data_IF_762128964108
#
_entry.id   IF_762128964108
#
_cell.length_a   1.000
_cell.length_b   1.000
_cell.length_c   1.000
_cell.angle_alpha   90.00
_cell.angle_beta   90.00
_cell.angle_gamma   90.00
#
_symmetry.space_group_name_H-M   'P 1'
#
loop_
_entity.id
_entity.type
_entity.pdbx_description
1 polymer ?
#
# COMPACT_ATOMS: atom_id res chain seq x y z
N UNK A 1 12.67 -2.77 -29.45
CA UNK A 1 11.64 -2.74 -29.47
C UNK A 1 10.91 -3.23 -28.19
N UNK A 2 11.12 -4.00 -27.14
CA UNK A 2 10.81 -4.92 -26.34
C UNK A 2 10.31 -4.38 -24.99
N UNK A 3 11.06 -3.32 -24.91
CA UNK A 3 10.94 -2.38 -23.63
C UNK A 3 9.48 -1.79 -23.25
N UNK A 4 8.87 -1.43 -23.78
CA UNK A 4 7.87 -0.64 -23.60
C UNK A 4 6.53 -1.46 -23.57
N UNK A 5 6.48 -2.70 -23.64
CA UNK A 5 5.10 -3.82 -23.44
C UNK A 5 5.56 -4.07 -22.03
N UNK A 6 6.43 -4.52 -21.63
CA UNK A 6 6.67 -4.66 -19.88
C UNK A 6 6.36 -3.13 -18.69
N UNK A 7 6.39 -2.05 -19.13
CA UNK A 7 6.02 -1.31 -18.30
C UNK A 7 4.34 -0.87 -18.56
N UNK A 8 3.73 -1.10 -19.53
CA UNK A 8 2.43 -0.67 -19.25
C UNK A 8 1.61 -2.00 -18.94
N UNK A 9 2.33 -3.14 -18.81
CA UNK A 9 2.33 -4.84 -18.30
C UNK A 9 1.80 -4.47 -16.73
N UNK A 10 2.81 -3.57 -16.46
CA UNK A 10 3.06 -4.06 -14.50
C UNK A 10 2.22 -2.67 -14.21
N UNK A 11 2.37 -1.58 -15.08
CA UNK A 11 1.20 -0.79 -14.69
C UNK A 11 -0.84 -0.89 -14.91
N UNK A 12 -0.58 -2.01 -15.27
CA UNK A 12 -1.79 -2.35 -15.46
C UNK A 12 -2.15 -3.44 -14.20
N UNK A 13 -1.53 -3.98 -13.42
CA UNK A 13 -1.64 -5.21 -12.90
C UNK A 13 -1.72 -3.96 -11.41
N UNK A 14 -1.18 -3.05 -11.23
CA UNK A 14 -1.11 -2.15 -10.14
C UNK A 14 -2.51 -1.95 -9.56
N UNK A 15 -3.34 -1.76 -10.32
CA UNK A 15 -4.35 -1.34 -10.10
C UNK A 15 -5.45 -2.86 -9.16
N UNK A 16 -4.99 -3.59 -9.32
CA UNK A 16 -5.58 -4.72 -8.69
C UNK A 16 -4.93 -5.47 -7.31
N UNK A 17 -3.79 -4.73 -7.01
CA UNK A 17 -3.04 -4.59 -5.98
C UNK A 17 -3.10 -4.82 -4.75
N UNK A 18 -3.24 -5.82 -3.89
CA UNK A 18 -3.83 -5.81 -1.91
C UNK A 18 -2.85 -4.98 -1.59
N UNK A 19 -3.18 -4.47 -0.43
CA UNK A 19 -2.09 -3.34 0.21
C UNK A 19 -1.02 -4.04 1.11
N UNK A 20 -1.54 -5.64 1.06
CA UNK A 20 0.01 -6.17 2.11
C UNK A 20 0.77 -6.32 0.78
N UNK A 21 0.91 -6.70 -0.51
CA UNK A 21 1.66 -7.41 -1.69
C UNK A 21 1.82 -5.29 -1.88
N UNK A 22 0.94 -4.31 -1.90
CA UNK A 22 1.94 -3.36 -2.08
C UNK A 22 3.12 -2.61 -0.99
N UNK A 23 2.92 -3.47 0.02
CA UNK A 23 4.70 -3.61 1.05
C UNK A 23 5.23 -4.51 0.92
N UNK A 24 5.32 -5.49 -0.30
CA UNK A 24 6.30 -6.16 -0.46
C UNK A 24 5.73 -7.34 0.56
N UNK A 25 4.76 -7.58 0.92
CA UNK A 25 3.87 -9.02 1.53
C UNK A 25 4.24 -10.20 0.82
N UNK A 26 3.60 -11.46 0.92
CA UNK A 26 2.64 -12.58 0.38
C UNK A 26 1.73 -12.62 -0.24
N UNK A 27 1.64 -13.22 -1.37
CA UNK A 27 -0.05 -13.00 -1.87
C UNK A 27 -0.77 -13.98 -1.21
N UNK A 28 -1.86 -14.16 -0.90
CA UNK A 28 -2.84 -15.22 -0.64
C UNK A 28 -4.23 -15.19 -0.60
N UNK A 29 -4.77 -15.82 -0.25
CA UNK A 29 -6.57 -15.92 -0.40
C UNK A 29 -7.04 -14.55 -0.66
N UNK A 30 -6.52 -14.12 0.56
CA UNK A 30 -7.23 -12.41 1.47
C UNK A 30 -6.97 -11.52 0.07
N UNK A 31 -5.28 -12.00 -0.43
CA UNK A 31 -5.58 -10.58 -1.70
C UNK A 31 -5.88 -10.91 -2.63
N UNK A 32 -6.21 -12.08 -3.10
CA UNK A 32 -6.97 -12.21 -4.33
C UNK A 32 -8.68 -11.90 -4.10
N UNK A 33 -9.15 -11.99 -2.86
CA UNK A 33 -10.23 -11.56 -2.58
C UNK A 33 -10.27 -9.89 -2.57
N UNK A 34 -9.43 -9.38 -2.28
CA UNK A 34 -9.42 -7.91 -2.43
C UNK A 34 -9.00 -7.45 -3.91
N UNK A 35 -8.39 -8.25 -4.92
CA UNK A 35 -8.28 -8.03 -5.79
C UNK A 35 -9.82 -8.42 -6.86
N UNK A 36 -10.59 -9.15 -6.54
CA UNK A 36 -11.96 -9.38 -6.63
C UNK A 36 -12.84 -8.22 -6.38
N UNK A 37 -12.89 -7.66 -5.00
CA UNK A 37 -13.45 -6.57 -4.55
C UNK A 37 -13.13 -5.20 -5.35
N UNK A 38 -11.92 -5.31 -5.83
CA UNK A 38 -11.63 -3.97 -6.56
C UNK A 38 -12.03 -4.35 -8.56
N UNK A 39 -12.09 -5.63 -8.75
CA UNK A 39 -12.62 -6.19 -10.18
C UNK A 39 -14.38 -5.69 -9.91
N UNK A 40 -14.91 -6.04 -8.90
CA UNK A 40 -16.67 -5.90 -8.78
C UNK A 40 -16.98 -4.41 -8.62
N UNK A 41 -16.07 -3.51 -7.79
CA UNK A 41 -15.79 -2.02 -7.92
C UNK A 41 -16.26 -1.68 -9.57
N UNK A 42 -15.51 -1.80 -10.31
CA UNK A 42 -14.91 -1.92 -11.96
C UNK A 42 -16.19 -1.98 -12.26
N UNK A 43 -16.54 -3.17 -12.02
CA UNK A 43 -18.17 -3.93 -12.95
C UNK A 43 -19.23 -3.13 -13.07
N UNK A 44 -19.12 -2.54 -11.32
CA UNK A 44 -20.48 -1.87 -11.09
C UNK A 44 -20.68 -0.37 -11.42
N UNK A 45 -19.22 0.06 -11.36
CA UNK A 45 -19.29 1.53 -11.68
C UNK A 45 -18.44 2.09 -13.10
N UNK A 46 -17.88 1.31 -13.85
CA UNK A 46 -16.85 1.55 -14.70
C UNK A 46 -16.07 2.38 -14.39
N UNK A 47 -15.31 2.22 -13.43
CA UNK A 47 -14.11 3.09 -13.42
C UNK A 47 -13.50 2.40 -12.32
N UNK A 48 -12.05 2.56 -12.39
CA UNK A 48 -10.76 2.02 -10.99
C UNK A 48 -11.43 2.98 -9.62
N UNK A 49 -11.27 1.89 -8.31
CA UNK A 49 -11.55 2.90 -7.66
C UNK A 49 -10.13 3.87 -7.22
N UNK A 50 -9.16 3.63 -7.39
CA UNK A 50 -8.11 3.79 -7.63
C UNK A 50 -7.22 4.29 -8.62
N UNK A 51 -6.79 5.59 -8.53
CA UNK A 51 -6.36 5.85 -10.32
C UNK A 51 -4.83 7.09 -10.14
N UNK A 52 -3.93 7.22 -10.30
CA UNK A 52 -2.80 7.87 -10.60
C UNK A 52 -1.72 8.18 -11.05
N UNK A 53 -1.15 9.23 -11.60
CA UNK A 53 0.23 9.03 -12.56
C UNK A 53 1.36 7.94 -12.52
N UNK A 54 1.23 7.45 -11.65
CA UNK A 54 2.34 6.65 -11.69
C UNK A 54 1.74 5.01 -10.49
N UNK A 55 2.35 3.92 -10.69
CA UNK A 55 2.31 3.25 -10.69
C UNK A 55 2.51 2.94 -8.81
N UNK A 56 3.42 4.08 -8.33
CA UNK A 56 3.44 4.29 -6.86
C UNK A 56 2.41 4.65 -6.06
N UNK A 57 2.09 5.83 -7.21
CA UNK A 57 1.17 6.45 -6.24
C UNK A 57 -0.58 5.74 -6.32
N UNK A 58 -0.47 4.86 -7.50
CA UNK A 58 -1.75 3.79 -7.15
C UNK A 58 -1.47 3.06 -6.04
N UNK A 59 -0.03 2.02 -5.48
CA UNK A 59 0.00 1.39 -4.62
C UNK A 59 -0.10 1.92 -3.27
N UNK A 60 0.59 3.48 -3.60
CA UNK A 60 0.14 3.90 -1.84
C UNK A 60 -1.64 4.62 -1.67
N UNK A 61 -2.04 4.41 -2.63
CA UNK A 61 -4.08 4.51 -2.78
C UNK A 61 -4.51 3.51 -1.75
N UNK A 62 -3.49 2.15 -2.65
CA UNK A 62 -4.53 0.76 -2.45
C UNK A 62 -4.15 0.77 -0.15
N UNK A 63 -2.88 1.53 -0.17
CA UNK A 63 -2.65 1.17 0.99
C UNK A 63 -3.12 2.05 2.48
N UNK A 64 -3.64 3.29 1.99
CA UNK A 64 -3.98 4.40 2.71
C UNK A 64 -5.34 4.85 2.43
N UNK A 65 -5.95 4.77 1.16
CA UNK A 65 -6.91 5.69 0.72
C UNK A 65 -8.44 4.59 1.01
N UNK A 66 -9.72 5.10 1.52
CA UNK A 66 -10.65 4.05 1.60
C UNK A 66 -11.10 4.33 0.16
N UNK A 67 -11.75 2.80 0.32
CA UNK A 67 -12.38 2.52 -0.92
C UNK A 67 -13.44 3.27 -1.33
N UNK A 68 -13.56 4.43 -2.50
CA UNK A 68 -14.57 5.22 -2.89
C UNK A 68 -16.57 4.34 -2.61
N UNK A 69 -17.10 4.83 -2.30
CA UNK A 69 -18.74 4.05 -2.10
C UNK A 69 -18.99 3.86 -3.89
N UNK A 70 -19.09 2.80 -3.82
CA UNK A 70 -19.74 2.38 -5.48
C UNK A 70 -21.39 3.43 -5.62
N UNK A 71 -22.27 3.67 -4.55
CA UNK A 71 -23.54 4.42 -4.37
C UNK A 71 -23.41 5.62 -4.82
N UNK A 72 -22.02 6.10 -4.68
CA UNK A 72 -22.11 7.53 -4.78
C UNK A 72 -22.05 7.81 -6.38
N UNK A 73 -21.60 6.55 -7.04
CA UNK A 73 -21.35 6.90 -8.59
C UNK A 73 -22.79 6.37 -9.33
N UNK A 74 -23.26 5.21 -8.62
CA UNK A 74 -24.46 4.10 -9.28
C UNK A 74 -25.51 4.36 -8.08
N UNK A 75 -26.44 5.28 -7.96
CA UNK A 75 -27.35 5.38 -6.94
C UNK A 75 -28.48 4.02 -6.58
N UNK A 76 -28.19 3.29 -7.90
CA UNK A 76 -29.56 2.46 -7.80
C UNK A 76 -28.77 0.92 -6.90
N UNK A 77 -27.72 0.70 -6.94
CA UNK A 77 -26.71 0.05 -6.53
C UNK A 77 -27.11 -0.18 -4.83
N UNK A 78 -27.72 -1.40 -4.41
CA UNK A 78 -28.45 -2.00 -3.16
C UNK A 78 -27.48 -1.52 -2.37
N UNK A 79 -27.36 -0.93 -0.60
CA UNK A 79 -26.26 -0.95 0.14
C UNK A 79 -25.83 -2.35 0.46
N UNK A 80 -26.61 -3.88 0.24
CA UNK A 80 -26.27 -4.52 0.97
C UNK A 80 -25.20 -5.40 -0.73
N UNK A 81 -24.84 -5.13 -1.67
CA UNK A 81 -23.17 -5.49 -2.78
C UNK A 81 -22.56 -4.19 -2.32
N UNK A 82 -22.96 -3.14 -2.12
CA UNK A 82 -22.09 -2.04 -1.89
C UNK A 82 -20.83 -2.72 -0.65
N UNK A 83 -21.69 -2.93 0.27
CA UNK A 83 -21.07 -3.92 1.61
C UNK A 83 -19.87 -4.90 1.27
N UNK A 84 -20.71 -5.80 -0.01
CA UNK A 84 -19.61 -6.72 -0.34
C UNK A 84 -17.91 -6.08 -1.01
N UNK A 85 -18.29 -5.14 -1.98
CA UNK A 85 -16.94 -4.38 -2.40
C UNK A 85 -16.81 -3.77 -0.78
N UNK A 86 -16.77 -3.45 -0.25
CA UNK A 86 -16.29 -2.46 0.72
C UNK A 86 -15.32 -3.67 2.02
N UNK A 87 -16.54 -4.75 1.90
CA UNK A 87 -15.34 -6.05 2.80
C UNK A 87 -14.56 -6.83 2.13
N UNK A 88 -14.81 -6.72 0.98
CA UNK A 88 -13.62 -7.54 0.60
C UNK A 88 -12.48 -6.91 0.14
N UNK A 89 -12.60 -5.37 0.05
CA UNK A 89 -11.74 -4.23 -0.41
C UNK A 89 -10.94 -3.85 1.18
N UNK A 90 -11.44 -4.12 2.52
CA UNK A 90 -10.79 -4.20 3.78
C UNK A 90 -9.38 -3.78 3.57
N UNK A 91 -8.84 -2.67 3.89
CA UNK A 91 -7.51 -2.36 4.25
C UNK A 91 -6.59 -3.65 4.73
N UNK A 92 -7.22 -4.49 6.10
CA UNK A 92 -6.89 -5.03 6.80
C UNK A 92 -7.02 -6.05 6.35
N UNK A 93 -6.57 -7.06 5.98
CA UNK A 93 -7.34 -8.56 5.97
C UNK A 93 -8.35 -9.25 6.63
N UNK A 94 -7.80 -9.49 8.43
CA UNK A 94 -8.84 -9.82 9.22
C UNK A 94 -10.20 -9.74 8.70
N UNK A 95 -10.47 -8.22 8.70
CA UNK A 95 -11.79 -7.46 7.85
C UNK A 95 -12.39 -7.76 6.72
N UNK A 96 -11.97 -8.79 6.00
CA UNK A 96 -12.36 -9.09 4.60
C UNK A 96 -13.38 -10.76 5.19
N UNK A 97 -13.60 -11.31 4.05
CA UNK A 97 -13.85 -12.21 4.16
C UNK A 97 -13.09 -13.68 4.48
N UNK A 98 -13.49 -14.81 5.56
CA UNK A 98 -12.38 -15.51 5.69
C UNK A 98 -11.91 -17.01 4.60
N UNK A 99 -13.51 -16.87 3.39
CA UNK A 99 -12.86 -17.88 2.39
C UNK A 99 -13.22 -17.19 0.98
N UNK A 100 -13.57 -17.39 0.15
CA UNK A 100 -14.34 -17.67 -1.43
C UNK A 100 -15.24 -17.70 -1.22
N UNK A 101 -15.83 -18.96 -0.49
CA UNK A 101 -17.29 -19.51 -0.42
C UNK A 101 -18.06 -18.49 0.61
N UNK A 102 -17.49 -17.60 1.31
CA UNK A 102 -18.59 -16.76 2.24
C UNK A 102 -18.14 -15.58 1.36
N UNK A 103 -17.64 -15.62 0.59
CA UNK A 103 -17.75 -13.79 -0.25
C UNK A 103 -18.70 -14.59 -1.11
N UNK A 104 -19.35 -15.83 -1.88
CA UNK A 104 -19.90 -16.54 -2.49
C UNK A 104 -21.29 -16.18 -2.27
N UNK A 105 -21.43 -16.93 -0.69
CA UNK A 105 -22.79 -16.80 -0.28
C UNK A 105 -23.40 -15.38 0.30
N UNK A 106 -22.88 -14.54 0.30
CA UNK A 106 -23.23 -13.14 0.89
C UNK A 106 -22.70 -12.79 -0.78
N UNK A 107 -23.07 -12.46 -2.25
CA UNK A 107 -23.14 -12.18 -2.79
C UNK A 107 -24.41 -13.02 -3.36
N UNK A 108 -24.73 -14.17 -3.68
CA UNK A 108 -25.94 -14.74 -3.67
C UNK A 108 -27.12 -14.04 -3.10
N UNK A 109 -27.31 -13.56 -2.06
CA UNK A 109 -28.61 -12.61 -1.37
C UNK A 109 -28.32 -11.60 -1.39
N UNK A 110 -27.49 -10.83 -2.28
CA UNK A 110 -27.35 -8.80 -1.88
C UNK A 110 -28.73 -8.17 -2.29
N UNK A 111 -29.17 -9.51 -3.44
CA UNK A 111 -30.70 -8.43 -4.03
C UNK A 111 -31.81 -8.92 -3.18
N UNK A 112 -31.59 -10.02 -1.94
CA UNK A 112 -32.74 -10.61 -1.56
C UNK A 112 -33.31 -9.09 -0.89
N UNK A 113 -34.83 -9.28 -0.64
CA UNK A 113 -36.08 -7.67 -0.20
C UNK A 113 -35.38 -7.59 1.20
N UNK A 114 -35.13 -8.97 1.97
CA UNK A 114 -35.01 -8.61 3.73
C UNK A 114 -33.43 -8.56 3.83
N UNK A 115 -32.48 -7.76 2.92
CA UNK A 115 -31.27 -7.08 2.93
C UNK A 115 -31.81 -5.50 2.58
N UNK A 116 -32.87 -5.09 2.15
CA UNK A 116 -33.18 -3.96 1.72
C UNK A 116 -32.52 -2.63 2.38
N UNK A 117 -32.80 -2.42 3.62
CA UNK A 117 -32.21 -2.13 4.71
C UNK A 117 -31.04 -2.29 5.56
N UNK A 118 -29.92 -3.03 4.73
CA UNK A 118 -29.20 -3.39 5.63
C UNK A 118 -28.22 -1.99 5.57
N UNK A 119 -27.66 -1.92 6.95
CA UNK A 119 -26.49 -0.84 7.28
C UNK A 119 -25.54 -1.19 6.34
N UNK A 120 -24.70 0.30 6.33
CA UNK A 120 -23.51 0.34 5.86
C UNK A 120 -21.94 -0.59 6.16
N UNK A 121 -21.74 -1.09 5.81
CA UNK A 121 -20.37 -1.95 6.25
C UNK A 121 -19.47 -0.71 6.53
N UNK A 122 -18.73 -1.18 7.98
CA UNK A 122 -17.72 -0.24 8.15
C UNK A 122 -16.64 -0.86 9.03
N UNK A 123 -15.60 -0.84 8.90
CA UNK A 123 -14.62 -1.79 9.69
C UNK A 123 -14.75 -1.26 11.06
N UNK A 124 -14.76 -1.94 11.73
CA UNK A 124 -14.70 -1.77 13.29
C UNK A 124 -13.57 -1.00 13.82
N UNK A 125 -13.34 0.31 14.54
CA UNK A 125 -12.44 0.92 14.94
C UNK A 125 -11.37 0.22 16.45
N UNK A 126 -10.46 -0.65 15.67
CA UNK A 126 -9.56 -1.18 16.54
C UNK A 126 -9.14 -0.26 17.95
N UNK A 127 -9.66 -0.32 19.16
CA UNK A 127 -9.32 0.71 19.78
C UNK A 127 -8.21 0.60 20.49
N UNK A 128 -7.31 -0.31 19.41
CA UNK A 128 -5.56 -0.50 20.27
C UNK A 128 -4.54 0.72 19.45
N UNK A 129 -5.14 1.41 18.37
CA UNK A 129 -4.55 2.29 18.05
C UNK A 129 -4.65 3.23 18.77
N UNK A 130 -3.07 3.19 19.69
CA UNK A 130 -2.81 4.57 20.02
C UNK A 130 -3.21 6.01 19.44
N UNK A 131 -4.19 6.50 20.37
CA UNK A 131 -4.67 7.90 19.71
C UNK A 131 -3.27 8.43 19.78
N UNK A 132 -2.41 8.79 18.48
CA UNK A 132 -1.25 9.58 18.62
C UNK A 132 -1.87 11.38 19.56
N UNK A 133 -1.16 11.14 20.42
CA UNK A 133 -1.89 11.93 21.42
C UNK A 133 -1.55 13.60 20.66
N UNK A 134 -2.40 14.82 20.84
CA UNK A 134 -2.24 16.05 20.17
C UNK A 134 -0.93 16.52 20.51
N UNK A 135 -0.20 16.64 19.49
CA UNK A 135 0.86 17.67 19.48
C UNK A 135 0.80 19.13 20.28
N UNK A 136 0.77 19.06 21.67
CA UNK A 136 0.56 20.27 22.41
C UNK A 136 1.23 21.08 21.60
N UNK A 137 1.03 22.34 20.90
CA UNK A 137 1.69 23.08 20.44
C UNK A 137 1.52 24.87 20.89
N UNK A 138 1.66 24.26 21.89
CA UNK A 138 1.70 25.85 22.82
C UNK A 138 2.99 25.40 24.10
N UNK A 139 4.03 25.73 23.47
CA UNK A 139 5.39 26.08 24.28
C UNK A 139 5.87 26.95 24.24
N UNK A 140 4.69 28.11 24.88
CA UNK A 140 5.38 29.20 24.95
C UNK A 140 6.42 29.44 26.60
N UNK A 141 7.96 29.82 25.64
CA UNK A 141 9.10 29.59 26.91
C UNK A 141 8.62 30.55 27.61
N UNK A 142 8.33 30.74 29.00
CA UNK A 142 8.40 32.00 29.82
C UNK A 142 9.91 31.92 30.06
N UNK A 143 9.88 33.64 30.78
CA UNK A 143 11.65 34.17 30.18
C UNK A 143 12.02 33.82 32.13
N UNK A 144 11.91 33.34 32.74
CA UNK A 144 12.47 32.60 33.93
C UNK A 144 13.53 31.59 34.12
N UNK A 145 14.06 30.90 33.37
CA UNK A 145 14.77 29.23 33.33
C UNK A 145 15.70 29.39 32.82
N UNK A 146 16.70 31.09 33.02
CA UNK A 146 17.91 30.97 32.06
C UNK A 146 19.10 31.28 32.93
N UNK A 147 18.68 29.81 33.87
CA UNK A 147 20.31 29.21 35.29
C UNK A 147 20.12 27.97 35.03
N UNK A 148 20.32 27.04 34.19
CA UNK A 148 20.89 25.91 34.53
C UNK A 148 21.11 25.11 32.70
N UNK A 149 22.23 25.67 32.01
CA UNK A 149 22.79 25.03 31.08
C UNK A 149 24.53 25.21 30.95
N UNK A 150 24.75 24.70 31.72
CA UNK A 150 26.83 23.93 32.18
C UNK A 150 26.96 23.30 30.84
N UNK A 151 27.46 23.52 29.53
CA UNK A 151 28.18 23.24 28.77
C UNK A 151 28.80 22.05 29.15
N UNK A 152 28.81 21.00 29.06
CA UNK A 152 29.47 19.99 29.18
C UNK A 152 30.49 19.91 27.47
N UNK A 153 31.87 20.53 27.38
CA UNK A 153 32.94 20.37 26.64
C UNK A 153 33.09 18.79 26.38
N UNK A 154 32.55 18.43 25.32
CA UNK A 154 32.81 16.84 24.67
C UNK A 154 33.94 17.10 23.96
N UNK A 155 35.38 16.91 24.35
CA UNK A 155 36.25 16.27 24.02
C UNK A 155 36.62 15.88 22.60
N UNK A 156 36.80 16.56 21.97
CA UNK A 156 37.06 16.04 19.87
C UNK A 156 38.24 14.33 20.24
N UNK A 157 37.65 13.46 20.05
CA UNK A 157 38.87 12.58 19.97
C UNK A 157 39.30 12.54 18.52
N UNK A 158 40.43 12.64 18.34
CA UNK A 158 41.42 12.70 16.60
C UNK A 158 40.62 11.99 15.68
N UNK A 159 40.18 12.51 14.15
CA UNK A 159 39.88 12.12 13.20
C UNK A 159 40.94 11.32 12.62
N UNK A 160 41.33 10.22 12.45
CA UNK A 160 41.99 9.63 11.35
C UNK A 160 42.33 9.81 10.23
N UNK A 161 43.72 9.85 9.90
CA UNK A 161 43.77 10.52 8.26
C UNK A 161 43.28 9.87 7.06
N UNK A 162 43.02 10.49 6.03
CA UNK A 162 42.50 9.66 4.62
C UNK A 162 44.30 8.39 4.64
N UNK A 163 43.74 7.19 4.63
CA UNK A 163 44.87 6.53 3.97
C UNK A 163 44.99 6.58 2.36
N UNK A 164 45.80 7.36 1.36
CA UNK A 164 46.35 7.35 0.64
C UNK A 164 46.34 6.00 0.11
N UNK A 165 44.70 5.50 -0.96
CA UNK A 165 44.80 4.22 -1.93
C UNK A 165 46.29 4.88 -2.79
N UNK A 166 47.57 3.40 -3.14
CA UNK A 166 47.85 2.96 -4.34
C UNK A 166 46.87 2.54 -5.51
N UNK A 167 47.04 2.26 -6.75
CA UNK A 167 46.17 1.84 -7.36
C UNK A 167 46.82 0.70 -7.94
N UNK A 168 45.92 -0.39 -7.82
CA UNK A 168 46.28 -1.91 -8.32
C UNK A 168 46.21 -2.15 -9.33
N UNK A 169 47.10 -2.16 -10.01
CA UNK A 169 47.57 -2.56 -11.87
C UNK A 169 46.68 -4.21 -11.85
N UNK A 170 45.34 -3.96 -12.45
CA UNK A 170 44.33 -4.92 -13.20
C UNK A 170 45.69 -5.75 -14.50
N UNK A 171 45.65 -6.79 -13.85
CA UNK A 171 46.39 -7.52 -14.97
C UNK A 171 45.41 -8.01 -15.89
N UNK A 172 45.45 -7.65 -16.79
CA UNK A 172 44.57 -7.95 -18.14
C UNK A 172 45.16 -9.55 -18.66
N UNK A 173 44.25 -10.53 -18.22
CA UNK A 173 43.92 -11.91 -19.06
C UNK A 173 44.12 -11.64 -20.39
N UNK A 174 45.05 -12.06 -21.13
CA UNK A 174 45.19 -12.44 -22.11
C UNK A 174 45.19 -13.96 -22.43
N UNK A 175 43.98 -14.52 -22.27
CA UNK A 175 44.12 -15.45 -22.86
C UNK A 175 42.26 -15.83 -23.67
N UNK A 176 42.33 -17.02 -24.84
CA UNK A 176 41.29 -16.68 -25.30
C UNK A 176 40.65 -15.76 -26.82
N UNK A 177 41.87 -15.88 -27.51
CA UNK A 177 41.73 -16.08 -28.98
C UNK A 177 42.46 -17.01 -29.85
N UNK A 178 42.13 -18.03 -29.72
CA UNK A 178 42.69 -19.24 -30.72
C UNK A 178 41.61 -20.02 -30.51
N UNK A 179 40.27 -20.10 -31.92
CA UNK A 179 40.02 -21.17 -32.39
C UNK A 179 38.02 -20.67 -33.13
N UNK A 180 38.39 -21.18 -34.45
CA UNK A 180 37.56 -20.15 -34.92
C UNK A 180 37.89 -20.09 -36.55
N UNK A 181 38.59 -21.33 -37.03
CA UNK A 181 38.87 -20.90 -38.67
C UNK A 181 39.27 -22.56 -39.12
N UNK A 182 38.18 -23.53 -39.13
CA UNK A 182 38.01 -24.26 -40.68
C UNK A 182 36.57 -24.50 -40.55
#
# INVERSE_FOLDING_TARGET
ATSFTKTNSVLGTVHYLSPEQARGGIATVKSDMYALGIVLYELLTGQLPFSGESAVSIALKHLQAETPSVRKIVPSIPQSLENVVLKATAKDPKYRYLSVEAMREDLETVLDDTRSNEPKFVVPEDMDKTKALPVIRDFTPSPEDDEATRVMEVEQKPTPKPVEETPKKRKRNKWLITLGIL
#
